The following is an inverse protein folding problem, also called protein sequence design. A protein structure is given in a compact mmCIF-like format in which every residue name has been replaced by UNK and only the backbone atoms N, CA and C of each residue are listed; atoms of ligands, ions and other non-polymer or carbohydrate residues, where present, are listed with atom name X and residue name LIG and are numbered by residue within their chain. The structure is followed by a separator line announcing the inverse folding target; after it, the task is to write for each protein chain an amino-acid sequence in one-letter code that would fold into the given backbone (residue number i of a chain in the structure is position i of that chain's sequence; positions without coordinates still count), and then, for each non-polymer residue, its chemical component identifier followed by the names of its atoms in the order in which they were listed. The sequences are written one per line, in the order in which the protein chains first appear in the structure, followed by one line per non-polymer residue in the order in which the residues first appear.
data_IF_732307893765
#
_entry.id   IF_732307893765
#
_cell.length_a   1.000
_cell.length_b   1.000
_cell.length_c   1.000
_cell.angle_alpha   90.00
_cell.angle_beta   90.00
_cell.angle_gamma   90.00
#
_symmetry.space_group_name_H-M   'P 1'
#
loop_
_entity.id
_entity.type
_entity.pdbx_description
1 polymer ?
#
# COMPACT_ATOMS: atom_id res chain seq x y z
N UNK A 1 -22.16 19.01 -10.16
CA UNK A 1 -22.42 17.43 -10.42
C UNK A 1 -21.17 16.32 -9.81
N UNK A 2 -21.30 16.03 -8.49
CA UNK A 2 -20.46 15.06 -7.54
C UNK A 2 -20.99 13.88 -8.29
N UNK A 3 -19.96 13.30 -8.43
CA UNK A 3 -19.93 12.24 -8.89
C UNK A 3 -19.74 11.01 -7.82
N UNK A 4 -20.57 10.30 -7.39
CA UNK A 4 -20.05 9.02 -5.82
C UNK A 4 -18.94 8.76 -5.93
N UNK A 5 -17.97 8.34 -5.02
CA UNK A 5 -16.76 8.02 -4.83
C UNK A 5 -16.73 6.96 -5.11
N UNK A 6 -17.47 5.91 -5.22
CA UNK A 6 -17.71 4.33 -5.50
C UNK A 6 -17.91 4.47 -7.15
N UNK A 7 -18.38 5.33 -7.83
CA UNK A 7 -18.67 5.38 -9.41
C UNK A 7 -17.12 5.41 -10.02
N UNK A 8 -16.13 6.73 -9.40
CA UNK A 8 -15.19 6.85 -9.47
C UNK A 8 -14.07 5.44 -9.50
N UNK A 9 -14.49 4.97 -8.35
CA UNK A 9 -13.94 3.48 -8.29
C UNK A 9 -14.07 2.27 -9.05
N UNK A 10 -15.14 2.33 -9.14
CA UNK A 10 -15.57 1.06 -10.28
C UNK A 10 -15.33 1.77 -12.04
N UNK A 11 -14.91 3.16 -12.34
CA UNK A 11 -14.79 3.18 -13.64
C UNK A 11 -12.91 3.23 -13.37
N UNK A 12 -12.13 3.36 -12.20
CA UNK A 12 -10.86 3.04 -12.39
C UNK A 12 -10.40 1.36 -12.58
N UNK A 13 -11.42 0.50 -11.78
CA UNK A 13 -11.42 -0.32 -11.94
C UNK A 13 -11.92 -0.95 -13.14
N UNK A 14 -12.73 -0.92 -13.58
CA UNK A 14 -12.89 -0.99 -15.46
C UNK A 14 -12.05 -0.53 -16.08
N UNK A 15 -11.18 0.66 -16.04
CA UNK A 15 -10.04 0.74 -16.57
C UNK A 15 -8.69 -0.23 -16.62
N UNK A 16 -8.72 -0.62 -15.22
CA UNK A 16 -7.58 -1.49 -15.05
C UNK A 16 -7.65 -3.10 -15.60
N UNK A 17 -8.82 -3.30 -15.56
CA UNK A 17 -9.63 -4.79 -15.79
C UNK A 17 -9.45 -4.60 -17.47
N UNK A 18 -10.09 -3.87 -17.98
CA UNK A 18 -9.48 -3.15 -19.76
C UNK A 18 -8.05 -3.50 -20.15
N UNK A 19 -7.07 -2.99 -18.80
CA UNK A 19 -5.87 -2.67 -19.15
C UNK A 19 -4.76 -4.19 -19.34
N UNK A 20 -5.74 -5.02 -18.00
CA UNK A 20 -5.18 -6.16 -18.00
C UNK A 20 -5.26 -7.35 -18.79
N UNK A 21 -6.59 -7.35 -19.77
CA UNK A 21 -7.13 -8.14 -20.72
C UNK A 21 -6.58 -7.71 -22.37
N UNK A 22 -5.74 -7.01 -22.26
CA UNK A 22 -5.30 -6.10 -23.44
C UNK A 22 -4.06 -6.50 -23.56
N UNK A 23 -3.43 -7.33 -24.31
CA UNK A 23 -1.72 -7.66 -24.57
C UNK A 23 -1.28 -6.88 -25.34
N UNK A 24 -2.13 -5.79 -26.40
CA UNK A 24 -1.29 -4.63 -27.15
C UNK A 24 -0.62 -3.70 -26.70
N UNK A 25 -0.15 -3.77 -25.77
CA UNK A 25 0.93 -3.09 -24.48
C UNK A 25 2.50 -3.70 -24.75
N UNK A 26 2.73 -4.71 -25.27
CA UNK A 26 3.86 -5.81 -24.94
C UNK A 26 4.00 -5.27 -26.61
N UNK A 27 5.85 -4.88 -26.39
CA UNK A 27 6.43 -4.73 -27.74
C UNK A 27 6.56 -5.69 -28.24
N UNK A 28 6.18 -5.50 -29.73
CA UNK A 28 6.66 -6.72 -30.38
C UNK A 28 8.18 -7.70 -30.20
N UNK A 29 8.85 -6.74 -29.67
CA UNK A 29 10.03 -7.50 -29.28
C UNK A 29 10.53 -8.61 -28.11
N UNK A 30 9.56 -8.24 -27.62
CA UNK A 30 8.89 -9.00 -25.83
C UNK A 30 9.27 -10.51 -25.91
N UNK A 31 10.54 -10.69 -25.16
CA UNK A 31 10.59 -12.12 -25.21
C UNK A 31 9.73 -12.95 -24.01
N UNK A 32 8.97 -13.81 -24.01
CA UNK A 32 8.06 -14.53 -23.38
C UNK A 32 8.50 -15.50 -23.30
N UNK A 33 8.73 -15.86 -21.70
CA UNK A 33 9.00 -17.24 -21.62
C UNK A 33 8.15 -17.94 -20.23
N UNK A 34 7.42 -18.85 -20.38
CA UNK A 34 6.70 -20.09 -19.50
C UNK A 34 7.59 -20.40 -18.35
N UNK A 35 7.50 -19.84 -17.19
CA UNK A 35 8.34 -20.01 -15.85
C UNK A 35 7.36 -21.16 -15.69
N UNK A 36 8.30 -22.42 -14.78
CA UNK A 36 8.15 -23.71 -14.38
C UNK A 36 8.54 -23.34 -12.95
N UNK A 37 7.38 -23.77 -11.49
CA UNK A 37 8.43 -23.34 -10.55
C UNK A 37 7.06 -22.69 -9.83
N UNK A 38 7.56 -22.32 -8.07
CA UNK A 38 7.56 -21.74 -7.39
C UNK A 38 8.46 -20.52 -7.34
N UNK A 39 8.34 -19.35 -8.03
CA UNK A 39 9.07 -18.64 -8.21
C UNK A 39 9.75 -17.74 -9.19
N UNK A 40 9.62 -18.79 -10.16
CA UNK A 40 9.92 -18.77 -11.83
C UNK A 40 9.71 -17.45 -12.47
N UNK A 41 8.93 -16.38 -12.31
CA UNK A 41 8.77 -15.32 -12.38
C UNK A 41 10.20 -14.33 -12.34
N UNK A 42 10.47 -14.29 -10.76
CA UNK A 42 11.22 -13.84 -9.99
C UNK A 42 12.82 -14.01 -10.73
N UNK A 43 13.21 -15.88 -10.72
CA UNK A 43 14.26 -16.07 -11.15
C UNK A 43 14.53 -15.55 -12.13
N UNK A 44 13.54 -16.01 -13.60
CA UNK A 44 13.86 -15.21 -14.78
C UNK A 44 14.41 -13.66 -14.58
N UNK A 45 13.73 -13.15 -14.24
CA UNK A 45 14.42 -11.37 -13.54
C UNK A 45 15.82 -11.18 -13.16
N UNK A 46 15.85 -12.20 -12.12
CA UNK A 46 17.52 -12.56 -11.56
C UNK A 46 18.18 -12.79 -12.81
N UNK A 47 17.88 -14.17 -13.52
CA UNK A 47 18.56 -14.31 -14.86
C UNK A 47 19.45 -12.90 -16.03
N UNK A 48 18.01 -12.65 -16.11
CA UNK A 48 18.15 -11.48 -17.01
C UNK A 48 18.60 -9.95 -16.65
N UNK A 49 18.72 -9.88 -15.59
CA UNK A 49 18.99 -8.65 -14.81
C UNK A 49 20.30 -8.89 -14.38
N UNK A 50 20.70 -9.91 -13.85
CA UNK A 50 21.56 -10.41 -13.02
C UNK A 50 22.19 -10.24 -11.48
N UNK A 51 21.45 -9.78 -10.81
CA UNK A 51 21.52 -9.89 -9.48
C UNK A 51 19.97 -10.03 -9.25
N UNK A 52 19.34 -10.44 -7.61
CA UNK A 52 18.35 -9.90 -7.17
C UNK A 52 17.91 -8.58 -6.73
N UNK A 53 18.98 -7.60 -6.15
CA UNK A 53 19.13 -6.51 -6.41
C UNK A 53 18.53 -5.54 -7.53
N UNK A 54 18.96 -6.03 -8.38
CA UNK A 54 18.45 -5.33 -9.77
C UNK A 54 17.32 -5.51 -9.85
N UNK A 55 16.38 -6.98 -9.85
CA UNK A 55 15.45 -7.10 -9.98
C UNK A 55 14.55 -6.02 -8.89
N UNK A 56 14.92 -6.17 -7.43
CA UNK A 56 14.35 -5.34 -6.56
C UNK A 56 14.27 -3.79 -7.43
N UNK A 57 15.20 -3.13 -7.22
CA UNK A 57 15.74 -1.85 -8.12
C UNK A 57 14.67 -1.69 -9.37
N UNK A 58 14.37 -2.77 -10.29
CA UNK A 58 13.67 -2.29 -11.53
C UNK A 58 11.85 -2.90 -11.03
N UNK A 59 11.35 -3.54 -10.47
CA UNK A 59 10.33 -4.01 -9.62
C UNK A 59 9.62 -2.71 -8.76
N UNK A 60 10.26 -1.96 -8.25
CA UNK A 60 9.93 -0.58 -7.28
C UNK A 60 11.29 0.05 -6.52
N UNK A 61 10.41 0.80 -5.52
CA UNK A 61 11.67 1.36 -4.67
C UNK A 61 11.73 0.84 -3.75
N UNK A 62 13.68 0.67 -3.64
CA UNK A 62 14.34 -0.39 -2.68
C UNK A 62 14.14 0.02 -1.96
N UNK A 63 13.14 -0.94 -0.67
CA UNK A 63 13.50 -0.85 0.82
C UNK A 63 14.99 -0.96 1.64
N UNK A 64 15.57 0.33 2.35
CA UNK A 64 16.52 0.01 2.99
C UNK A 64 16.91 -1.19 3.87
N UNK A 65 15.68 -1.78 4.43
CA UNK A 65 15.71 -2.94 5.60
C UNK A 65 15.62 -4.05 4.63
N UNK A 66 15.24 -4.43 3.47
CA UNK A 66 14.96 -5.93 3.16
C UNK A 66 13.48 -6.49 3.41
N UNK A 67 12.77 -5.80 4.41
CA UNK A 67 11.66 -6.19 4.52
C UNK A 67 10.54 -5.11 4.03
N UNK A 68 9.70 -5.56 3.55
CA UNK A 68 8.10 -4.73 2.81
C UNK A 68 7.81 -4.00 3.82
N UNK A 69 7.68 -2.77 4.10
CA UNK A 69 7.79 -1.90 5.51
C UNK A 69 6.68 -2.08 6.68
N UNK A 70 6.56 -2.82 7.58
CA UNK A 70 6.40 -3.08 8.48
C UNK A 70 6.85 -2.12 9.91
N UNK A 71 6.82 -0.93 10.26
CA UNK A 71 7.25 -0.34 10.93
C UNK A 71 7.26 -1.27 12.71
N UNK A 72 8.25 -1.46 13.36
CA UNK A 72 8.18 -2.23 14.65
C UNK A 72 7.35 -1.83 15.69
N UNK A 73 6.37 -0.88 15.16
CA UNK A 73 5.32 -0.89 15.93
C UNK A 73 4.23 -1.67 16.22
N UNK A 74 3.90 -2.29 17.40
CA UNK A 74 2.52 -3.06 17.06
C UNK A 74 0.81 -2.48 17.12
N UNK A 75 0.65 -2.97 16.00
CA UNK A 75 -0.87 -2.36 15.66
C UNK A 75 -2.16 -3.32 16.63
N UNK A 76 -3.17 -2.27 17.83
CA UNK A 76 -3.84 -2.61 18.11
C UNK A 76 -5.54 -2.14 17.62
N UNK A 77 -6.42 -3.02 17.38
CA UNK A 77 -7.57 -2.30 17.13
C UNK A 77 -8.76 -2.54 17.88
N UNK A 78 -9.28 -1.22 17.47
CA UNK A 78 -10.21 -1.01 18.97
C UNK A 78 -11.28 -0.70 18.51
N UNK A 79 -12.72 -0.98 18.78
CA UNK A 79 -13.63 -0.07 18.17
C UNK A 79 -14.24 1.21 18.98
N UNK A 80 -14.40 1.93 17.92
CA UNK A 80 -14.23 3.82 18.33
C UNK A 80 -16.17 3.94 18.13
N UNK A 81 -17.12 4.32 19.32
CA UNK A 81 -18.20 4.89 19.24
C UNK A 81 -18.44 5.66 18.17
N UNK A 82 -19.06 5.83 17.61
CA UNK A 82 -19.39 6.86 16.24
C UNK A 82 -19.02 8.39 15.91
N UNK A 83 -19.59 9.09 17.57
CA UNK A 83 -19.13 9.91 17.79
C UNK A 83 -18.00 10.51 18.36
N UNK A 84 -17.16 9.48 18.50
CA UNK A 84 -15.82 9.62 19.12
C UNK A 84 -15.30 9.30 18.07
N UNK A 85 -15.16 8.80 16.94
CA UNK A 85 -14.68 8.37 15.52
C UNK A 85 -14.70 9.68 14.91
N UNK A 86 -15.85 10.61 14.43
CA UNK A 86 -16.37 11.79 14.11
C UNK A 86 -15.43 13.09 14.94
N UNK A 87 -15.35 12.83 16.03
CA UNK A 87 -14.35 13.63 17.03
C UNK A 87 -12.96 13.74 16.79
N UNK A 88 -12.70 12.42 16.65
CA UNK A 88 -11.10 12.44 15.84
C UNK A 88 -10.62 12.90 14.67
N UNK A 89 -11.76 12.53 13.76
CA UNK A 89 -11.52 13.06 12.58
C UNK A 89 -11.28 14.50 12.33
N UNK A 90 -12.37 15.36 13.00
CA UNK A 90 -13.10 16.51 12.75
C UNK A 90 -11.31 17.18 13.34
N UNK A 91 -11.05 16.70 14.44
CA UNK A 91 -9.92 16.95 15.21
C UNK A 91 -8.49 17.29 14.12
N UNK A 92 -8.15 15.86 13.76
CA UNK A 92 -7.12 15.33 12.45
C UNK A 92 -7.32 16.62 11.40
N UNK A 93 -8.51 16.74 11.32
CA UNK A 93 -8.70 17.54 9.75
C UNK A 93 -8.49 19.20 10.39
N UNK A 94 -8.72 19.29 11.39
CA UNK A 94 -8.37 20.82 11.85
C UNK A 94 -6.60 21.04 12.10
N UNK A 95 -6.15 19.85 12.58
CA UNK A 95 -4.78 20.56 13.10
C UNK A 95 -3.94 19.44 11.73
N UNK A 96 -4.02 19.13 10.63
CA UNK A 96 -3.45 18.67 9.81
C UNK A 96 -2.94 17.94 10.02
N UNK A 97 -2.91 16.75 10.70
CA UNK A 97 -2.39 15.61 11.54
C UNK A 97 -3.30 14.34 11.14
N UNK A 98 -2.23 13.50 11.17
CA UNK A 98 -2.71 11.99 11.41
C UNK A 98 -3.64 11.43 12.43
N UNK A 99 -5.03 10.94 12.25
CA UNK A 99 -5.39 10.13 13.83
C UNK A 99 -4.71 9.72 14.53
N UNK A 100 -4.06 8.77 14.01
CA UNK A 100 -3.15 7.80 14.62
C UNK A 100 -2.21 8.68 15.95
N UNK A 101 -2.00 10.18 15.39
CA UNK A 101 -0.78 10.93 16.14
C UNK A 101 -1.31 11.28 17.14
N UNK A 102 -2.96 11.42 17.10
CA UNK A 102 -3.44 12.32 17.86
C UNK A 102 -4.28 11.27 18.84
N UNK A 103 -3.92 9.95 18.36
CA UNK A 103 -4.53 8.91 19.20
C UNK A 103 -3.79 8.46 19.98
N UNK A 104 -2.01 8.41 19.34
CA UNK A 104 -0.85 8.21 20.26
C UNK A 104 -0.45 9.21 21.60
N UNK A 105 -0.64 10.28 21.41
CA UNK A 105 -0.40 11.59 22.26
C UNK A 105 -1.53 11.74 23.25
N UNK A 106 -3.10 11.45 23.00
CA UNK A 106 -4.08 11.19 23.69
C UNK A 106 -3.45 9.76 24.88
N UNK A 107 -3.02 8.55 24.42
CA UNK A 107 -2.76 7.50 25.14
C UNK A 107 -1.79 7.46 25.84
N UNK A 108 -0.29 8.00 25.64
CA UNK A 108 0.44 8.78 26.44
C UNK A 108 0.40 9.49 27.84
N UNK A 109 -0.91 10.53 27.11
CA UNK A 109 -1.37 11.49 28.01
C UNK A 109 -1.99 10.63 29.33
N UNK A 110 -2.83 9.75 29.15
CA UNK A 110 -3.53 9.19 29.88
C UNK A 110 -3.08 8.49 30.52
N UNK A 111 -2.15 7.54 30.17
CA UNK A 111 -1.55 6.96 30.84
C UNK A 111 -0.27 7.48 31.62
N UNK A 112 0.48 7.94 31.26
CA UNK A 112 1.08 8.94 32.35
C UNK A 112 0.53 9.84 33.16
N UNK A 113 -0.93 10.10 33.24
CA UNK A 113 -1.68 10.30 34.84
C UNK A 113 -2.14 9.44 35.32
N UNK A 114 -2.30 8.31 34.91
CA UNK A 114 -2.76 7.50 35.77
C UNK A 114 -1.39 6.73 36.38
N UNK A 115 -0.47 7.25 36.61
CA UNK A 115 0.86 6.90 37.11
C UNK A 115 1.35 7.49 37.90
#
# INVERSE_FOLDING_TARGET
MLMSTTENENKRGEKLSEWAETLDHISSDAIVVRGNGKDSGRALLEAALGSAEAVDKAIGRPNLSGVSGRGESPVRQVRLPRALDQALVERAASEHRKPSEIVREALTAYLGKAS
#
